data_IF_556329024912
#
_entry.id   IF_556329024912
#
_cell.length_a   1.000
_cell.length_b   1.000
_cell.length_c   1.000
_cell.angle_alpha   90.00
_cell.angle_beta   90.00
_cell.angle_gamma   90.00
#
_symmetry.space_group_name_H-M   'P 1'
#
loop_
_entity.id
_entity.type
_entity.pdbx_description
1 polymer ?
#
# COMPACT_ATOMS: atom_id res chain seq x y z
N UNK A 1 30.70 -11.77 40.59
CA UNK A 1 31.36 -11.65 39.47
C UNK A 1 30.85 -11.46 38.23
N UNK A 2 31.25 -10.43 37.86
CA UNK A 2 30.36 -10.04 36.87
C UNK A 2 30.93 -9.40 35.62
N UNK A 3 31.09 -10.27 34.74
CA UNK A 3 31.19 -10.44 33.04
C UNK A 3 31.05 -9.81 31.77
N UNK A 4 31.31 -8.44 32.19
CA UNK A 4 31.34 -7.27 30.88
C UNK A 4 31.85 -8.11 29.82
N UNK A 5 30.78 -7.84 28.70
CA UNK A 5 31.30 -8.38 27.62
C UNK A 5 31.24 -6.85 26.19
N UNK A 6 32.99 -6.92 25.70
CA UNK A 6 33.12 -5.51 25.27
C UNK A 6 32.57 -5.98 23.68
N UNK A 7 31.56 -5.05 23.14
CA UNK A 7 31.77 -5.18 21.94
C UNK A 7 32.25 -4.06 21.14
N UNK A 8 33.38 -4.87 20.65
CA UNK A 8 34.43 -4.19 19.23
C UNK A 8 33.97 -4.26 18.05
N UNK A 9 33.61 -2.79 17.91
CA UNK A 9 32.89 -2.78 16.27
C UNK A 9 34.09 -1.83 15.69
N UNK A 10 34.07 -2.62 14.22
CA UNK A 10 35.53 -2.78 13.19
C UNK A 10 34.80 -1.73 12.44
N UNK A 11 35.58 -0.14 12.58
CA UNK A 11 34.92 0.56 11.03
C UNK A 11 35.58 0.09 10.02
N UNK A 12 35.25 -0.32 8.71
CA UNK A 12 36.24 -0.43 7.74
C UNK A 12 35.83 1.22 6.83
N UNK A 13 37.12 1.73 6.80
CA UNK A 13 37.78 2.70 6.09
C UNK A 13 38.10 1.94 4.48
N UNK A 14 36.97 3.05 3.88
CA UNK A 14 37.67 2.87 2.07
C UNK A 14 38.39 4.01 1.49
N UNK A 15 39.84 4.05 1.44
CA UNK A 15 40.74 4.74 0.74
C UNK A 15 40.41 4.56 -0.86
N UNK A 16 39.61 5.61 -1.29
CA UNK A 16 40.10 5.38 -2.88
C UNK A 16 41.32 6.48 -3.57
N UNK A 17 42.00 5.30 -3.95
CA UNK A 17 43.53 6.54 -4.56
C UNK A 17 42.75 5.96 -6.11
N UNK A 18 43.23 7.20 -6.50
CA UNK A 18 43.19 7.60 -7.75
C UNK A 18 45.18 8.50 -8.40
N UNK A 19 45.87 7.29 -9.09
CA UNK A 19 47.20 8.19 -9.40
C UNK A 19 46.79 7.98 -11.04
N UNK A 20 46.83 9.37 -11.64
CA UNK A 20 47.02 9.65 -12.52
C UNK A 20 47.76 8.95 -14.06
N UNK A 21 47.31 9.17 -15.29
CA UNK A 21 48.36 9.36 -16.64
C UNK A 21 47.55 10.77 -17.44
N UNK A 22 48.59 11.72 -18.27
CA UNK A 22 47.96 12.47 -19.04
C UNK A 22 48.49 11.07 -20.48
N UNK A 23 47.90 11.66 -20.98
CA UNK A 23 48.74 11.97 -22.47
C UNK A 23 47.82 12.28 -24.06
N UNK A 24 48.69 13.45 -24.34
CA UNK A 24 48.19 14.35 -26.09
C UNK A 24 46.54 13.62 -26.64
N UNK A 25 45.89 15.10 -27.13
CA UNK A 25 45.85 14.94 -28.42
C UNK A 25 44.69 14.26 -29.53
N UNK A 26 43.57 15.00 -29.19
CA UNK A 26 42.75 15.48 -30.18
C UNK A 26 41.91 16.40 -30.36
N UNK A 27 42.42 17.48 -31.11
CA UNK A 27 41.80 18.75 -31.47
C UNK A 27 40.50 17.85 -32.17
N UNK A 28 38.95 18.11 -31.42
CA UNK A 28 37.61 18.26 -30.84
C UNK A 28 37.25 19.59 -31.01
N UNK A 29 37.03 20.21 -32.28
CA UNK A 29 36.41 21.76 -32.09
C UNK A 29 34.89 21.14 -31.16
N UNK A 30 35.04 21.91 -30.16
CA UNK A 30 33.73 22.02 -29.13
C UNK A 30 32.99 23.70 -30.04
N UNK A 31 32.16 22.51 -31.31
CA UNK A 31 30.74 22.97 -31.19
C UNK A 31 29.89 24.04 -30.00
N UNK A 32 30.61 24.96 -29.49
CA UNK A 32 29.58 25.89 -28.60
C UNK A 32 28.35 25.97 -29.24
N UNK A 33 27.53 25.23 -28.21
CA UNK A 33 25.91 25.11 -29.06
C UNK A 33 25.48 26.58 -28.17
N UNK A 34 25.50 27.54 -29.08
CA UNK A 34 24.74 28.86 -28.71
C UNK A 34 23.16 28.35 -28.71
N UNK A 35 23.13 28.27 -27.44
CA UNK A 35 21.88 28.15 -26.49
C UNK A 35 21.50 29.93 -26.64
N UNK A 36 20.93 30.36 -27.99
CA UNK A 36 20.78 31.37 -28.15
C UNK A 36 19.29 31.29 -28.91
N UNK A 37 17.81 31.84 -28.19
CA UNK A 37 17.09 31.83 -28.96
C UNK A 37 16.23 30.36 -29.28
N UNK A 38 15.97 30.00 -28.08
CA UNK A 38 14.86 29.18 -27.49
C UNK A 38 13.50 30.39 -27.62
N UNK A 39 13.30 30.33 -28.71
CA UNK A 39 11.57 31.86 -29.08
C UNK A 39 10.59 31.28 -28.25
N UNK A 40 10.70 31.92 -26.84
CA UNK A 40 9.70 31.00 -26.01
C UNK A 40 8.61 30.91 -26.75
N UNK A 41 7.57 29.88 -27.09
CA UNK A 41 6.65 29.32 -27.42
C UNK A 41 5.53 29.92 -26.57
N UNK A 42 4.62 30.63 -27.03
CA UNK A 42 3.60 31.34 -26.54
C UNK A 42 3.04 30.17 -25.53
N UNK A 43 3.08 30.28 -23.95
CA UNK A 43 2.61 29.50 -23.21
C UNK A 43 0.98 28.91 -23.51
N UNK A 44 0.97 27.92 -23.54
CA UNK A 44 -0.28 27.42 -24.66
C UNK A 44 -1.50 27.19 -23.29
N UNK A 45 -2.59 28.33 -22.88
CA UNK A 45 -3.00 28.32 -21.59
C UNK A 45 -3.66 26.62 -21.66
N UNK A 46 -3.59 25.97 -20.83
CA UNK A 46 -3.97 24.19 -20.37
C UNK A 46 -5.11 24.54 -19.89
N UNK A 47 -6.24 24.12 -20.83
CA UNK A 47 -7.64 23.88 -20.56
C UNK A 47 -7.73 22.38 -19.76
N UNK A 48 -8.39 22.48 -18.71
CA UNK A 48 -8.77 21.30 -18.03
C UNK A 48 -10.06 21.10 -18.01
N UNK A 49 -10.26 19.88 -17.61
CA UNK A 49 -11.51 19.42 -17.76
C UNK A 49 -12.72 19.78 -16.66
N UNK A 50 -13.83 18.85 -16.63
CA UNK A 50 -15.04 19.91 -15.84
C UNK A 50 -14.92 19.16 -14.62
N UNK A 51 -14.72 20.63 -13.28
CA UNK A 51 -14.34 20.69 -11.98
C UNK A 51 -13.12 20.60 -11.90
N UNK A 52 -12.42 20.65 -12.52
CA UNK A 52 -10.78 20.84 -12.37
C UNK A 52 -10.42 22.25 -12.21
N UNK A 53 -9.34 22.23 -11.67
CA UNK A 53 -8.29 23.92 -11.89
C UNK A 53 -7.14 23.58 -12.14
N UNK A 54 -6.78 24.89 -12.83
CA UNK A 54 -5.46 24.85 -13.12
C UNK A 54 -4.57 25.39 -12.33
N UNK A 55 -3.49 24.44 -11.80
CA UNK A 55 -2.54 25.04 -10.53
C UNK A 55 -0.84 24.67 -11.30
N UNK A 56 -0.32 25.50 -10.77
CA UNK A 56 1.15 25.19 -10.84
C UNK A 56 2.04 24.53 -10.05
N UNK A 57 1.08 23.85 -9.08
CA UNK A 57 1.74 22.63 -7.98
C UNK A 57 1.74 21.79 -8.45
N UNK A 58 2.05 20.26 -7.52
CA UNK A 58 1.72 19.15 -8.00
C UNK A 58 0.52 18.81 -7.75
N UNK A 59 -0.25 17.97 -8.27
CA UNK A 59 -2.07 17.92 -7.85
C UNK A 59 -1.84 16.91 -6.72
N UNK A 60 -2.54 16.99 -5.45
CA UNK A 60 -2.92 16.68 -4.62
C UNK A 60 -4.53 16.24 -4.56
N UNK A 61 -4.95 15.14 -4.84
CA UNK A 61 -6.14 15.24 -5.07
C UNK A 61 -7.05 13.93 -4.60
N UNK A 62 -8.42 13.45 -3.91
CA UNK A 62 -8.96 12.54 -3.74
C UNK A 62 -9.40 11.61 -5.07
N UNK A 63 -9.17 10.13 -4.88
CA UNK A 63 -9.89 9.65 -5.88
C UNK A 63 -10.96 8.78 -5.28
N UNK A 64 -12.21 8.70 -6.74
CA UNK A 64 -13.50 7.64 -5.71
C UNK A 64 -13.32 6.42 -4.86
N UNK A 65 -11.80 5.67 -5.49
CA UNK A 65 -11.86 4.89 -4.20
C UNK A 65 -11.69 4.79 -2.19
N UNK A 66 -10.56 6.04 -2.62
CA UNK A 66 -10.39 6.59 -1.10
C UNK A 66 -11.83 7.05 -0.80
N UNK A 67 -12.29 7.88 -1.09
CA UNK A 67 -13.35 9.06 -1.13
C UNK A 67 -14.71 8.11 -0.69
N UNK A 68 -15.08 6.93 -1.60
CA UNK A 68 -15.92 5.66 -1.13
C UNK A 68 -15.73 4.68 -0.06
N UNK A 69 -14.53 4.24 0.28
CA UNK A 69 -13.89 3.63 0.78
C UNK A 69 -13.54 4.97 2.54
N UNK A 70 -13.82 6.00 2.84
CA UNK A 70 -13.69 6.87 3.60
C UNK A 70 -12.32 6.99 4.29
N UNK A 71 -11.43 7.14 3.40
CA UNK A 71 -9.91 6.94 3.58
C UNK A 71 -9.27 8.16 3.46
N UNK A 72 -8.88 9.16 4.67
CA UNK A 72 -8.67 10.20 4.13
C UNK A 72 -6.94 9.91 3.53
N UNK A 73 -6.88 10.91 2.24
CA UNK A 73 -5.85 11.01 0.91
C UNK A 73 -4.84 11.84 2.20
N UNK A 74 -3.52 11.84 2.13
CA UNK A 74 -2.63 12.53 2.69
C UNK A 74 -1.72 13.24 2.40
N UNK A 75 -1.74 14.51 1.63
CA UNK A 75 -1.06 15.52 0.51
C UNK A 75 0.35 15.85 1.57
N UNK A 76 1.55 15.02 1.37
CA UNK A 76 3.00 15.21 2.05
C UNK A 76 3.11 16.53 1.29
N UNK A 77 2.93 18.04 1.29
CA UNK A 77 3.15 19.32 1.00
C UNK A 77 2.80 19.57 -0.90
N UNK A 78 2.62 20.55 -1.30
CA UNK A 78 2.31 20.97 -2.70
C UNK A 78 3.62 21.17 -2.97
N UNK A 79 4.22 20.57 -3.48
CA UNK A 79 5.30 21.25 -4.35
C UNK A 79 4.86 22.17 -5.44
N UNK A 80 5.18 23.53 -5.74
CA UNK A 80 4.95 24.47 -6.92
C UNK A 80 5.61 24.77 -7.32
N UNK A 81 5.77 25.58 -8.84
CA UNK A 81 6.78 25.90 -9.15
C UNK A 81 6.31 27.32 -9.83
N UNK A 82 7.09 27.87 -9.64
CA UNK A 82 6.79 29.90 -10.34
C UNK A 82 6.73 29.69 -12.08
N UNK A 83 8.05 29.16 -12.62
CA UNK A 83 7.91 29.36 -14.23
C UNK A 83 8.06 27.59 -14.62
N UNK A 84 7.14 27.17 -14.11
CA UNK A 84 6.85 25.40 -14.43
C UNK A 84 5.55 25.00 -15.15
N UNK A 85 5.62 23.64 -15.54
CA UNK A 85 4.29 23.31 -16.01
C UNK A 85 2.82 23.09 -15.75
N UNK A 86 2.45 23.55 -15.98
CA UNK A 86 0.82 23.82 -15.38
C UNK A 86 -0.08 22.46 -14.92
N UNK A 87 -0.99 22.38 -14.64
CA UNK A 87 -1.49 21.33 -13.97
C UNK A 87 -2.86 20.73 -13.47
N UNK A 88 -3.73 20.04 -13.89
CA UNK A 88 -5.45 19.61 -13.90
C UNK A 88 -5.55 19.04 -12.38
N UNK A 89 -6.04 20.13 -11.35
CA UNK A 89 -6.04 19.33 -10.01
C UNK A 89 -7.61 19.02 -10.23
N UNK A 90 -8.02 18.00 -9.20
CA UNK A 90 -9.49 17.70 -8.63
C UNK A 90 -9.04 18.60 -7.28
N UNK A 91 -10.09 19.16 -6.79
CA UNK A 91 -9.67 19.67 -5.54
C UNK A 91 -10.71 19.22 -4.66
N UNK A 92 -9.93 18.57 -3.36
CA UNK A 92 -10.49 17.60 -2.40
C UNK A 92 -11.50 18.05 -2.11
N UNK A 93 -12.26 19.83 -1.93
CA UNK A 93 -13.59 19.68 -1.05
C UNK A 93 -14.60 18.90 -1.67
N UNK A 94 -15.04 18.21 -1.84
CA UNK A 94 -15.77 17.33 -2.16
C UNK A 94 -15.86 16.84 -3.81
N UNK A 95 -14.79 16.73 -4.18
CA UNK A 95 -14.29 16.19 -5.88
C UNK A 95 -13.79 15.31 -5.29
N UNK A 96 -13.92 13.87 -6.71
CA UNK A 96 -12.69 13.00 -6.62
C UNK A 96 -12.42 12.54 -7.98
N UNK A 97 -11.49 12.00 -8.40
CA UNK A 97 -11.35 11.37 -9.63
C UNK A 97 -11.74 10.44 -9.77
N UNK A 98 -12.56 9.89 -10.51
CA UNK A 98 -13.26 8.47 -10.97
C UNK A 98 -12.02 7.69 -12.18
N UNK A 99 -12.14 6.51 -11.95
CA UNK A 99 -11.10 5.68 -12.82
C UNK A 99 -11.33 5.84 -14.44
N UNK A 100 -12.16 7.12 -14.72
CA UNK A 100 -12.07 7.23 -15.89
C UNK A 100 -11.34 8.90 -16.61
N UNK A 101 -10.57 9.02 -15.08
CA UNK A 101 -9.96 9.94 -15.17
C UNK A 101 -10.68 11.34 -15.14
N UNK A 102 -11.60 11.72 -14.73
CA UNK A 102 -12.71 12.81 -14.82
C UNK A 102 -13.03 13.16 -13.12
N UNK A 103 -12.97 14.69 -13.13
CA UNK A 103 -13.22 14.72 -11.32
C UNK A 103 -14.90 15.10 -11.62
N UNK A 104 -15.05 14.25 -10.48
CA UNK A 104 -16.85 14.48 -10.26
C UNK A 104 -16.87 14.57 -8.81
N UNK A 105 -18.30 14.91 -8.38
CA UNK A 105 -18.60 15.27 -6.73
C UNK A 105 -18.50 13.96 -6.24
N UNK A 106 -17.97 13.85 -4.87
CA UNK A 106 -17.98 13.12 -3.85
C UNK A 106 -18.94 11.90 -3.91
N UNK A 107 -20.43 12.35 -4.36
CA UNK A 107 -21.68 11.63 -4.21
C UNK A 107 -22.19 11.35 -5.72
N UNK A 108 -21.24 11.27 -6.38
CA UNK A 108 -21.54 10.95 -7.65
C UNK A 108 -20.41 9.57 -8.04
N UNK A 109 -19.43 9.81 -7.18
CA UNK A 109 -18.24 8.25 -6.97
C UNK A 109 -19.12 7.39 -7.33
N UNK A 110 -18.80 6.29 -8.65
CA UNK A 110 -19.77 4.76 -8.43
C UNK A 110 -18.74 4.02 -7.27
N UNK A 111 -19.97 3.47 -7.05
CA UNK A 111 -19.47 2.37 -6.14
C UNK A 111 -18.92 1.14 -6.79
N UNK A 112 -17.41 0.92 -6.03
CA UNK A 112 -16.33 -0.10 -6.47
C UNK A 112 -17.17 -1.70 -7.01
N UNK A 113 -16.50 -2.17 -7.64
CA UNK A 113 -16.85 -3.27 -8.13
C UNK A 113 -15.94 -4.42 -7.33
N UNK A 114 -16.85 -5.27 -6.70
CA UNK A 114 -16.46 -6.28 -5.76
C UNK A 114 -16.10 -7.42 -6.82
N UNK A 115 -14.83 -8.16 -6.31
CA UNK A 115 -14.63 -9.80 -7.20
C UNK A 115 -15.97 -10.72 -6.73
N UNK A 116 -15.80 -11.53 -7.23
CA UNK A 116 -16.62 -12.43 -7.33
C UNK A 116 -16.51 -13.61 -6.19
N UNK A 117 -17.94 -13.48 -5.70
CA UNK A 117 -18.17 -14.18 -3.97
C UNK A 117 -18.06 -12.93 -2.96
N UNK A 118 -17.61 -11.98 -3.78
CA UNK A 118 -18.14 -10.59 -2.88
C UNK A 118 -19.14 -9.30 -3.11
N UNK A 119 -19.43 -8.73 -2.05
CA UNK A 119 -20.73 -7.64 -1.88
C UNK A 119 -20.10 -6.30 -1.70
N UNK A 120 -20.18 -5.29 -1.95
CA UNK A 120 -20.09 -3.94 -1.00
C UNK A 120 -21.31 -3.64 0.11
N UNK A 121 -19.91 -3.51 1.30
CA UNK A 121 -20.88 -3.38 2.49
C UNK A 121 -20.20 -2.03 3.40
N UNK A 122 -21.07 -1.78 3.73
CA UNK A 122 -20.58 -0.62 4.70
C UNK A 122 -19.88 -0.74 6.09
N UNK A 123 -20.31 -1.73 6.27
CA UNK A 123 -19.49 -2.70 7.70
C UNK A 123 -19.07 -4.23 7.20
N UNK A 124 -18.11 -4.21 6.25
CA UNK A 124 -17.33 -5.59 6.22
C UNK A 124 -17.02 -6.29 6.97
N UNK A 125 -17.57 -7.49 7.15
CA UNK A 125 -17.33 -8.68 8.12
C UNK A 125 -17.75 -9.92 8.09
N UNK A 126 -16.44 -10.55 7.62
CA UNK A 126 -16.23 -11.67 6.85
C UNK A 126 -15.33 -13.02 7.90
N UNK A 127 -16.16 -14.00 7.86
CA UNK A 127 -15.84 -14.78 8.45
C UNK A 127 -14.64 -15.82 7.62
N UNK A 128 -13.93 -16.51 8.63
CA UNK A 128 -12.72 -17.44 7.62
C UNK A 128 -13.05 -18.80 7.79
N UNK A 129 -12.81 -20.13 7.24
CA UNK A 129 -12.78 -21.21 7.18
C UNK A 129 -12.88 -22.03 8.64
N UNK A 130 -12.31 -20.51 9.53
CA UNK A 130 -11.46 -21.54 10.82
C UNK A 130 -12.70 -20.66 12.03
N UNK A 131 -12.97 -19.17 11.26
CA UNK A 131 -14.24 -18.77 12.16
C UNK A 131 -15.35 -18.45 11.45
N UNK A 132 -16.24 -19.30 11.08
CA UNK A 132 -17.38 -18.83 9.95
C UNK A 132 -18.30 -17.67 10.42
N UNK A 133 -18.11 -17.40 11.92
CA UNK A 133 -19.16 -16.21 11.99
C UNK A 133 -18.19 -15.51 13.05
N UNK A 134 -17.68 -14.22 13.14
CA UNK A 134 -16.92 -13.34 13.87
C UNK A 134 -17.58 -12.38 14.40
N UNK A 135 -17.34 -11.83 15.56
CA UNK A 135 -18.08 -11.46 16.32
C UNK A 135 -17.82 -9.79 15.94
N UNK A 136 -17.83 -9.32 14.62
CA UNK A 136 -18.42 -8.03 14.13
C UNK A 136 -18.66 -6.76 14.94
N UNK A 137 -19.24 -7.09 15.89
CA UNK A 137 -19.52 -5.87 16.89
C UNK A 137 -18.16 -5.58 17.72
N UNK A 138 -17.25 -6.71 18.01
CA UNK A 138 -16.36 -6.03 18.74
C UNK A 138 -15.06 -5.42 18.28
N UNK A 139 -14.59 -5.52 16.66
CA UNK A 139 -14.02 -5.17 16.25
C UNK A 139 -14.39 -3.46 15.68
N UNK A 140 -15.48 -3.29 15.52
CA UNK A 140 -15.42 -1.90 14.47
C UNK A 140 -15.27 -1.72 13.30
N UNK A 141 -15.77 -2.77 12.65
CA UNK A 141 -15.44 -2.45 11.20
C UNK A 141 -16.32 -1.23 10.68
N UNK A 142 -15.87 -0.19 10.71
CA UNK A 142 -16.42 1.18 10.21
C UNK A 142 -16.13 1.73 9.00
N UNK A 143 -15.03 1.10 8.09
CA UNK A 143 -14.60 0.73 6.95
C UNK A 143 -15.06 0.39 5.69
N UNK A 144 -16.51 1.20 4.64
CA UNK A 144 -16.73 0.38 3.53
C UNK A 144 -15.58 -0.56 2.88
N UNK A 145 -15.95 -1.27 2.96
CA UNK A 145 -14.89 -2.04 2.01
C UNK A 145 -16.17 -3.67 1.43
N UNK A 146 -15.86 -4.63 0.15
CA UNK A 146 -16.01 -5.48 -0.17
C UNK A 146 -15.95 -6.66 0.38
N UNK A 147 -17.17 -7.10 1.16
CA UNK A 147 -17.17 -8.29 2.12
C UNK A 147 -17.73 -9.57 1.12
N UNK A 148 -17.32 -11.03 1.49
CA UNK A 148 -17.97 -12.25 1.32
C UNK A 148 -19.55 -12.26 1.03
N UNK A 149 -20.24 -12.75 0.55
CA UNK A 149 -21.41 -12.61 0.42
C UNK A 149 -22.00 -13.81 1.47
N UNK A 150 -23.31 -13.73 1.81
CA UNK A 150 -23.56 -15.09 2.76
C UNK A 150 -23.48 -16.05 1.96
N UNK A 151 -22.85 -16.79 3.16
CA UNK A 151 -22.39 -18.32 2.74
C UNK A 151 -21.27 -18.80 2.00
N UNK A 152 -20.53 -17.49 2.06
CA UNK A 152 -18.93 -17.15 2.26
C UNK A 152 -18.20 -17.08 2.43
N UNK A 153 -16.60 -17.46 2.87
CA UNK A 153 -16.19 -16.77 3.50
C UNK A 153 -14.46 -16.45 3.16
N UNK A 154 -13.79 -16.11 3.87
CA UNK A 154 -12.40 -15.35 3.60
C UNK A 154 -11.63 -16.36 3.67
N UNK A 155 -10.91 -16.83 2.77
CA UNK A 155 -9.33 -17.54 2.39
C UNK A 155 -8.22 -16.78 1.83
N UNK A 156 -7.36 -17.08 1.94
CA UNK A 156 -6.24 -16.33 1.04
C UNK A 156 -6.64 -15.01 0.28
N UNK A 157 -7.42 -13.67 1.05
CA UNK A 157 -8.08 -13.15 -0.28
C UNK A 157 -9.44 -13.27 -0.93
N UNK A 158 -9.82 -14.54 -1.56
CA UNK A 158 -10.74 -14.44 -1.80
C UNK A 158 -12.02 -15.22 -1.12
N UNK A 159 -13.39 -14.81 -1.44
CA UNK A 159 -14.26 -15.32 -0.76
C UNK A 159 -14.45 -16.87 -1.69
N UNK A 160 -14.52 -17.78 -0.88
CA UNK A 160 -14.56 -19.37 -1.24
C UNK A 160 -16.60 -19.69 -0.72
N UNK A 161 -17.20 -20.27 -1.19
CA UNK A 161 -18.06 -21.04 -0.29
C UNK A 161 -17.68 -21.77 0.86
N UNK A 162 -18.79 -21.90 2.31
CA UNK A 162 -18.00 -22.56 2.93
C UNK A 162 -18.06 -23.61 3.19
N UNK A 163 -18.45 -24.51 2.27
CA UNK A 163 -18.38 -26.43 1.86
C UNK A 163 -17.39 -26.07 1.10
N UNK A 164 -16.66 -25.24 0.70
CA UNK A 164 -15.40 -25.46 -0.09
C UNK A 164 -13.98 -25.01 0.71
N UNK A 165 -14.13 -25.03 2.08
CA UNK A 165 -13.40 -25.01 2.91
C UNK A 165 -12.37 -26.36 3.21
N UNK A 166 -11.38 -26.11 3.30
CA UNK A 166 -10.30 -27.25 3.58
C UNK A 166 -9.87 -28.28 5.00
N UNK A 167 -10.21 -29.09 5.14
CA UNK A 167 -10.12 -29.94 6.29
C UNK A 167 -9.51 -29.26 6.97
N UNK A 168 -9.40 -28.99 8.47
CA UNK A 168 -8.42 -28.61 9.39
C UNK A 168 -7.46 -29.20 9.70
N UNK A 169 -6.47 -28.94 9.35
CA UNK A 169 -5.24 -29.47 9.70
C UNK A 169 -4.96 -29.33 11.36
N UNK A 170 -4.12 -30.28 12.01
CA UNK A 170 -4.00 -30.07 13.23
C UNK A 170 -3.00 -28.96 13.36
N UNK A 171 -3.21 -27.38 13.68
CA UNK A 171 -2.06 -26.66 13.96
C UNK A 171 -0.63 -26.83 15.07
N UNK A 172 0.13 -26.01 14.70
CA UNK A 172 0.95 -26.12 15.73
C UNK A 172 0.63 -25.46 17.35
N UNK A 173 -0.18 -24.95 17.05
CA UNK A 173 -1.15 -24.27 18.46
C UNK A 173 -1.78 -25.19 18.90
N UNK A 174 -2.01 -26.41 18.66
CA UNK A 174 -2.80 -27.14 18.60
C UNK A 174 -4.65 -26.85 18.39
N UNK A 175 -5.34 -27.10 19.44
CA UNK A 175 -7.14 -26.71 19.04
C UNK A 175 -7.05 -24.94 19.47
N UNK A 176 -7.39 -24.20 18.72
CA UNK A 176 -7.67 -22.44 19.54
C UNK A 176 -8.76 -22.65 20.30
N UNK A 177 -9.33 -21.67 20.95
CA UNK A 177 -10.66 -21.04 21.58
C UNK A 177 -11.56 -20.85 20.02
N UNK A 178 -12.77 -20.98 20.40
CA UNK A 178 -13.58 -20.19 19.10
C UNK A 178 -13.25 -18.61 18.61
N UNK A 179 -13.36 -18.55 17.61
CA UNK A 179 -12.90 -16.96 17.00
C UNK A 179 -11.51 -16.76 17.40
N UNK A 180 -10.67 -17.43 17.83
CA UNK A 180 -8.87 -17.34 17.23
C UNK A 180 -8.32 -18.66 16.49
N UNK A 181 -7.34 -17.56 15.76
CA UNK A 181 -6.67 -18.36 14.62
C UNK A 181 -5.37 -18.62 15.14
N UNK A 182 -4.30 -19.82 14.47
CA UNK A 182 -2.94 -19.88 14.98
C UNK A 182 -2.22 -18.53 14.29
N UNK A 183 -1.50 -17.97 15.26
CA UNK A 183 -0.78 -16.86 14.30
C UNK A 183 1.02 -17.28 14.41
N UNK A 184 1.79 -17.50 13.46
CA UNK A 184 2.99 -17.72 13.79
C UNK A 184 3.69 -16.30 14.01
N UNK A 185 4.29 -15.93 14.86
CA UNK A 185 5.39 -15.11 14.70
C UNK A 185 6.96 -15.11 14.77
N UNK A 186 7.10 -14.04 13.53
CA UNK A 186 8.54 -14.48 12.99
C UNK A 186 9.10 -13.19 14.07
N UNK A 187 10.13 -13.83 14.89
CA UNK A 187 10.96 -13.20 15.71
C UNK A 187 11.88 -12.27 14.65
N UNK A 188 12.14 -11.03 15.28
CA UNK A 188 13.38 -10.45 14.36
C UNK A 188 15.05 -10.91 14.39
N UNK A 189 15.01 -12.02 15.87
CA UNK A 189 16.01 -12.91 15.23
C UNK A 189 16.32 -14.43 14.84
N UNK A 190 14.58 -14.68 14.15
CA UNK A 190 14.33 -15.49 13.34
C UNK A 190 15.11 -15.48 11.63
N UNK A 191 15.66 -14.48 11.64
CA UNK A 191 16.31 -14.18 10.35
C UNK A 191 18.09 -14.84 10.30
N UNK A 192 18.54 -14.52 11.81
CA UNK A 192 19.82 -14.64 11.75
C UNK A 192 19.97 -16.21 12.38
N UNK A 193 19.14 -16.83 13.24
CA UNK A 193 19.09 -18.58 13.57
C UNK A 193 17.73 -18.81 12.61
N UNK A 194 18.11 -19.66 11.75
CA UNK A 194 17.17 -20.59 11.48
C UNK A 194 16.89 -21.80 12.35
N UNK A 195 16.04 -21.83 13.14
CA UNK A 195 15.37 -22.88 14.03
C UNK A 195 15.13 -22.67 15.36
N UNK A 196 15.55 -22.08 15.89
CA UNK A 196 15.82 -21.52 17.51
C UNK A 196 14.90 -20.35 17.72
N UNK A 197 13.41 -21.03 17.39
CA UNK A 197 11.85 -20.70 18.04
C UNK A 197 10.67 -20.08 17.65
N UNK A 198 10.80 -20.44 16.40
CA UNK A 198 9.23 -19.52 15.62
C UNK A 198 8.20 -20.04 17.02
N UNK A 199 7.39 -19.07 17.75
CA UNK A 199 6.38 -18.83 18.55
C UNK A 199 5.32 -18.98 18.06
N UNK A 200 4.54 -20.12 18.30
CA UNK A 200 3.13 -19.97 17.38
C UNK A 200 2.00 -19.60 19.00
N UNK A 201 1.04 -18.74 18.49
CA UNK A 201 -0.18 -18.40 19.39
C UNK A 201 -1.48 -18.15 19.10
N UNK A 202 -2.43 -18.67 19.62
CA UNK A 202 -3.95 -18.34 19.77
C UNK A 202 -4.33 -16.86 19.32
N UNK A 203 -4.46 -16.19 18.55
CA UNK A 203 -4.69 -14.94 18.70
C UNK A 203 -6.71 -14.73 18.20
N UNK A 204 -6.68 -13.70 18.59
CA UNK A 204 -8.40 -13.01 18.03
C UNK A 204 -8.38 -12.85 16.95
N UNK A 205 -9.40 -13.62 15.41
CA UNK A 205 -9.02 -13.12 14.38
C UNK A 205 -9.68 -11.94 14.32
N UNK A 206 -9.70 -11.13 13.48
CA UNK A 206 -10.10 -9.63 13.13
C UNK A 206 -10.18 -9.57 11.93
N UNK A 207 -11.43 -9.77 11.66
CA UNK A 207 -12.39 -9.86 10.44
C UNK A 207 -12.05 -8.58 9.49
N UNK A 208 -12.00 -7.01 9.94
CA UNK A 208 -11.93 -6.04 9.78
C UNK A 208 -10.56 -5.62 9.03
N UNK A 209 -9.41 -6.40 8.75
CA UNK A 209 -8.35 -6.06 8.38
C UNK A 209 -8.33 -5.57 7.12
N UNK A 210 -8.21 -4.19 6.23
CA UNK A 210 -8.54 -3.41 5.33
C UNK A 210 -7.07 -4.25 4.39
N UNK A 211 -7.36 -4.92 3.25
CA UNK A 211 -6.57 -5.90 2.33
C UNK A 211 -5.03 -5.28 1.86
N UNK A 212 -4.57 -4.50 3.27
CA UNK A 212 -3.22 -4.28 3.26
C UNK A 212 -2.77 -5.59 3.15
N UNK A 213 -2.30 -6.25 2.39
CA UNK A 213 -1.89 -7.81 2.22
C UNK A 213 -0.48 -7.54 3.32
N UNK A 214 -0.36 -8.02 4.27
CA UNK A 214 0.79 -8.59 5.07
C UNK A 214 1.08 -9.63 4.42
N UNK A 215 2.74 -8.91 3.79
CA UNK A 215 3.08 -9.64 2.88
C UNK A 215 4.15 -11.10 3.77
N UNK A 216 3.42 -11.29 5.10
CA UNK A 216 3.73 -12.04 5.31
C UNK A 216 2.97 -13.69 5.45
N UNK A 217 1.58 -13.27 4.37
CA UNK A 217 0.62 -14.40 4.17
C UNK A 217 1.36 -15.55 3.34
N UNK A 218 2.88 -15.59 2.81
CA UNK A 218 3.50 -16.42 2.53
C UNK A 218 4.08 -17.46 3.05
N UNK A 219 4.00 -17.78 4.39
CA UNK A 219 4.74 -19.26 4.93
C UNK A 219 4.25 -20.13 5.55
N UNK A 220 3.77 -20.81 4.80
CA UNK A 220 3.46 -22.04 4.63
C UNK A 220 2.15 -22.40 5.88
N UNK A 221 1.38 -22.05 5.12
CA UNK A 221 0.19 -23.11 5.27
C UNK A 221 -0.30 -24.53 4.11
N UNK A 222 0.96 -25.53 4.83
CA UNK A 222 1.03 -26.89 4.24
C UNK A 222 1.41 -27.56 5.10
#
# INVERSE_FOLDING_TARGET
MNSVWIVVVALIGFEANVNGQTTSSSRSTTRILDLSTSTARPATNLTCGQNEIVTNCLPCEDDCETTVRNITTICIGSICFDDGPQFCECPMNGFARNNNGNCVPDAQCPTPTCPSGEQWSENPCDGTCEVLQPNCTLFNCLLPDCACKPGYVRFFDYCIPKEMCPQKKVSRCGTCEAGKICKRHHGWFDWFFEDVGSRYSCEWYTPCEIGLGDSDRNDNWW
#
